data_IF_302680122360
#
_entry.id   IF_302680122360
#
_cell.length_a   1.000
_cell.length_b   1.000
_cell.length_c   1.000
_cell.angle_alpha   90.00
_cell.angle_beta   90.00
_cell.angle_gamma   90.00
#
_symmetry.space_group_name_H-M   'P 1'
#
loop_
_entity.id
_entity.type
_entity.pdbx_description
1 polymer ?
#
# COMPACT_ATOMS: atom_id res chain seq x y z
N UNK A 1 2.32 -85.09 7.79
CA UNK A 1 2.20 -84.29 9.25
C UNK A 1 1.98 -82.58 8.74
N UNK A 2 0.97 -82.05 8.51
CA UNK A 2 1.36 -80.50 8.51
C UNK A 2 1.85 -79.93 9.97
N UNK A 3 2.36 -78.81 9.74
CA UNK A 3 3.05 -77.79 10.56
C UNK A 3 2.45 -76.77 10.41
N UNK A 4 1.88 -76.27 11.46
CA UNK A 4 1.24 -75.08 11.52
C UNK A 4 2.15 -73.69 11.19
N UNK A 5 1.58 -73.12 11.27
CA UNK A 5 1.76 -71.63 10.51
C UNK A 5 1.30 -70.35 11.93
N UNK A 6 2.32 -70.17 12.37
CA UNK A 6 2.05 -69.27 13.50
C UNK A 6 1.85 -67.95 12.53
N UNK A 7 0.76 -67.44 12.87
CA UNK A 7 0.54 -65.57 11.75
C UNK A 7 1.09 -64.79 13.75
N UNK A 8 2.36 -64.59 13.00
CA UNK A 8 2.82 -62.92 13.81
C UNK A 8 2.11 -61.93 13.66
N UNK A 9 0.73 -61.55 14.33
CA UNK A 9 -0.10 -60.10 14.37
C UNK A 9 1.28 -59.17 15.04
N UNK A 10 1.48 -58.16 14.22
CA UNK A 10 2.03 -56.99 14.46
C UNK A 10 0.93 -56.04 14.67
N UNK A 11 1.12 -55.46 16.02
CA UNK A 11 -0.14 -54.48 16.42
C UNK A 11 0.12 -53.46 15.42
N UNK A 12 -0.64 -53.06 14.63
CA UNK A 12 -0.86 -51.86 13.96
C UNK A 12 -1.27 -51.00 14.84
N UNK A 13 -0.20 -50.15 15.51
CA UNK A 13 -0.57 -48.97 16.32
C UNK A 13 -0.99 -48.05 14.98
N UNK A 14 -2.26 -47.94 15.23
CA UNK A 14 -3.24 -46.89 14.31
C UNK A 14 -2.77 -45.69 14.64
N UNK A 15 -1.95 -44.67 14.39
CA UNK A 15 -1.52 -43.41 14.56
C UNK A 15 -2.93 -42.54 14.30
N UNK A 16 -3.99 -42.76 15.39
CA UNK A 16 -4.89 -41.57 15.53
C UNK A 16 -4.41 -40.43 15.20
N UNK A 17 -4.62 -40.29 14.01
CA UNK A 17 -4.55 -38.48 13.33
C UNK A 17 -4.87 -37.81 14.00
N UNK A 18 -4.19 -36.95 14.82
CA UNK A 18 -4.94 -35.77 15.60
C UNK A 18 -5.73 -34.81 14.96
N UNK A 19 -6.92 -35.03 14.34
CA UNK A 19 -7.89 -34.40 13.77
C UNK A 19 -7.59 -32.63 14.72
N UNK A 20 -6.98 -31.92 14.25
CA UNK A 20 -7.24 -30.76 14.95
C UNK A 20 -8.56 -30.25 14.85
N UNK A 21 -9.18 -29.74 15.77
CA UNK A 21 -10.49 -29.31 16.12
C UNK A 21 -10.84 -28.44 15.43
N UNK A 22 -11.69 -27.91 14.14
CA UNK A 22 -11.96 -26.86 13.80
C UNK A 22 -12.04 -25.44 14.70
N UNK A 23 -10.84 -24.78 14.09
CA UNK A 23 -11.00 -23.34 15.17
C UNK A 23 -11.61 -22.16 14.29
N UNK A 24 -12.48 -21.21 14.65
CA UNK A 24 -13.11 -20.23 14.11
C UNK A 24 -12.54 -19.12 14.52
N UNK A 25 -12.55 -17.98 13.45
CA UNK A 25 -11.76 -16.54 13.72
C UNK A 25 -12.86 -15.83 12.95
N UNK A 26 -13.55 -14.35 13.38
CA UNK A 26 -14.33 -13.68 13.08
C UNK A 26 -13.74 -12.74 12.82
N UNK A 27 -13.88 -11.98 11.52
CA UNK A 27 -12.77 -10.49 11.16
C UNK A 27 -14.33 -9.64 11.03
N UNK A 28 -13.87 -8.35 11.78
CA UNK A 28 -14.88 -7.06 11.34
C UNK A 28 -13.55 -6.35 10.47
N UNK A 29 -15.04 -5.91 9.67
CA UNK A 29 -13.91 -4.57 8.74
C UNK A 29 -14.00 -3.32 9.29
N UNK A 30 -13.50 -2.62 9.63
CA UNK A 30 -13.90 -1.11 10.40
C UNK A 30 -12.68 -0.27 9.71
N UNK A 31 -13.78 1.05 9.58
CA UNK A 31 -12.97 2.42 9.32
C UNK A 31 -11.74 2.95 10.77
N UNK A 32 -11.23 3.42 10.15
CA UNK A 32 -10.27 4.16 11.43
C UNK A 32 -11.13 5.26 12.46
N UNK A 33 -12.16 5.23 11.62
CA UNK A 33 -13.08 6.22 12.60
C UNK A 33 -14.64 4.57 13.03
N UNK A 34 -14.61 3.63 13.21
CA UNK A 34 -15.24 3.15 14.04
C UNK A 34 -15.82 2.27 13.17
N UNK A 35 -16.88 2.77 11.83
CA UNK A 35 -17.72 2.82 10.58
C UNK A 35 -17.17 1.00 10.04
N UNK A 36 -18.88 0.16 10.16
CA UNK A 36 -18.81 -1.04 9.50
C UNK A 36 -18.53 -0.60 8.19
N UNK A 37 -17.65 -1.11 7.34
CA UNK A 37 -17.34 -1.15 5.97
C UNK A 37 -17.46 -2.24 4.98
N UNK A 38 -17.99 -3.18 5.49
CA UNK A 38 -18.17 -4.37 5.24
C UNK A 38 -18.58 -5.65 6.04
N UNK A 39 -19.29 -6.48 5.51
CA UNK A 39 -20.13 -7.60 6.32
C UNK A 39 -18.45 -8.34 6.92
N UNK A 40 -19.23 -9.02 7.91
CA UNK A 40 -17.92 -9.71 8.73
C UNK A 40 -17.79 -10.97 8.15
N UNK A 41 -16.40 -11.74 8.26
CA UNK A 41 -16.38 -13.04 7.56
C UNK A 41 -16.06 -12.95 8.47
N UNK A 42 -16.00 -14.90 8.34
CA UNK A 42 -15.95 -15.90 9.68
C UNK A 42 -15.18 -16.91 8.70
N UNK A 43 -13.66 -17.05 9.08
CA UNK A 43 -12.83 -17.80 8.76
C UNK A 43 -12.75 -19.11 9.96
N UNK A 44 -13.12 -20.44 8.67
CA UNK A 44 -12.75 -21.71 9.99
C UNK A 44 -11.87 -22.17 9.52
N UNK A 45 -10.86 -22.72 10.17
CA UNK A 45 -9.31 -23.34 9.75
C UNK A 45 -9.69 -24.76 10.79
N UNK A 46 -9.01 -26.11 9.94
CA UNK A 46 -8.34 -27.18 10.53
C UNK A 46 -7.10 -27.12 10.29
N UNK A 47 -6.31 -26.02 9.38
CA UNK A 47 -4.65 -25.67 9.07
C UNK A 47 -3.76 -25.30 10.18
N UNK A 48 -2.63 -25.21 9.87
CA UNK A 48 -1.93 -24.99 10.05
C UNK A 48 -1.77 -22.80 10.58
N UNK A 49 -2.44 -22.36 9.80
CA UNK A 49 -2.37 -20.89 10.35
C UNK A 49 -3.48 -20.14 9.38
N UNK A 50 -3.45 -19.35 9.10
CA UNK A 50 -4.65 -18.40 9.04
C UNK A 50 -3.65 -16.74 8.22
N UNK A 51 -3.88 -16.70 7.12
CA UNK A 51 -2.74 -15.85 7.07
C UNK A 51 -3.67 -14.36 6.74
N UNK A 52 -2.50 -13.49 6.39
CA UNK A 52 -3.18 -11.76 6.67
C UNK A 52 -3.48 -11.58 4.90
N UNK A 53 -3.15 -11.98 4.47
CA UNK A 53 -2.59 -11.10 2.78
C UNK A 53 -2.84 -12.68 2.14
N UNK A 54 -3.53 -12.73 0.43
CA UNK A 54 -3.30 -13.99 -0.15
C UNK A 54 -2.49 -14.00 -0.70
N UNK A 55 -1.23 -12.94 -0.65
CA UNK A 55 0.02 -13.73 -0.53
C UNK A 55 1.20 -12.80 0.15
N UNK A 56 2.16 -13.33 0.57
CA UNK A 56 3.53 -12.77 1.87
C UNK A 56 3.32 -11.18 0.86
N UNK A 57 2.93 -9.92 2.38
CA UNK A 57 2.88 -8.86 2.56
C UNK A 57 4.17 -8.97 3.23
N UNK A 58 5.62 -8.56 3.23
CA UNK A 58 6.62 -7.86 4.07
C UNK A 58 6.30 -7.20 4.95
N UNK A 59 6.91 -6.98 6.07
CA UNK A 59 6.68 -5.95 7.11
C UNK A 59 7.02 -5.08 6.38
N UNK A 60 8.01 -4.71 5.65
CA UNK A 60 8.36 -3.85 4.44
C UNK A 60 8.02 -3.54 3.46
N UNK A 61 6.56 -3.54 3.40
CA UNK A 61 5.91 -2.85 2.34
C UNK A 61 5.74 -3.84 1.05
N UNK A 62 6.96 -5.08 0.99
CA UNK A 62 7.21 -5.63 -0.20
C UNK A 62 6.47 -6.73 -0.55
N UNK A 63 5.85 -7.48 -1.49
CA UNK A 63 4.62 -8.54 -1.38
C UNK A 63 3.59 -8.16 -2.40
N UNK A 64 3.71 -9.19 -3.47
CA UNK A 64 2.50 -9.54 -4.18
C UNK A 64 1.09 -9.48 -3.58
N UNK A 65 -0.10 -9.09 -3.70
CA UNK A 65 -1.25 -9.15 -3.72
C UNK A 65 -1.60 -10.34 -4.20
N UNK A 66 -2.08 -11.66 -3.44
CA UNK A 66 -2.06 -12.85 -4.09
C UNK A 66 -3.27 -13.09 -5.14
N UNK A 67 -3.20 -13.25 -6.22
CA UNK A 67 -4.68 -13.81 -6.79
C UNK A 67 -5.81 -14.16 -6.06
N UNK A 68 -5.09 -14.74 -4.91
CA UNK A 68 -5.90 -15.90 -3.87
C UNK A 68 -6.99 -15.07 -3.10
N UNK A 69 -8.08 -15.17 -2.95
CA UNK A 69 -8.97 -15.07 -1.92
C UNK A 69 -8.58 -15.68 -0.46
N UNK A 70 -7.36 -16.01 -0.33
CA UNK A 70 -7.46 -16.56 0.88
C UNK A 70 -6.60 -16.25 2.29
N UNK A 71 -6.40 -14.90 2.17
CA UNK A 71 -6.35 -13.60 2.90
C UNK A 71 -7.27 -13.51 3.78
N UNK A 72 -7.20 -12.77 5.39
CA UNK A 72 -8.54 -11.80 5.87
C UNK A 72 -8.43 -10.78 5.85
N UNK A 73 -7.50 -9.71 5.11
CA UNK A 73 -7.88 -8.43 4.86
C UNK A 73 -7.64 -8.97 2.74
N UNK A 74 -8.64 -8.10 2.96
CA UNK A 74 -9.52 -7.80 1.53
C UNK A 74 -9.12 -6.30 0.82
N UNK A 75 -9.07 -6.76 -0.17
CA UNK A 75 -9.53 -5.12 -1.04
C UNK A 75 -10.53 -4.29 -0.92
N UNK A 76 -10.70 -3.28 -0.45
CA UNK A 76 -12.40 -2.82 -0.62
C UNK A 76 -12.25 -1.67 -1.35
N UNK A 77 -13.11 -1.04 -1.95
CA UNK A 77 -13.19 0.13 -2.69
C UNK A 77 -13.28 1.28 -2.31
N UNK A 78 -12.23 2.18 -2.43
CA UNK A 78 -11.80 3.40 -2.17
C UNK A 78 -11.30 3.41 -0.04
N UNK A 79 -10.50 2.21 -0.22
CA UNK A 79 -10.38 2.31 1.39
C UNK A 79 -9.09 1.27 1.13
N UNK A 80 -7.98 1.63 2.06
CA UNK A 80 -6.88 1.32 2.15
C UNK A 80 -6.13 0.64 3.97
N UNK A 81 -5.82 -0.57 4.48
CA UNK A 81 -5.69 -1.18 5.14
C UNK A 81 -4.57 -0.22 5.77
N UNK A 82 -5.16 0.08 7.09
CA UNK A 82 -4.06 1.01 7.99
C UNK A 82 -2.99 0.75 8.88
N UNK A 83 -3.30 -0.95 8.81
CA UNK A 83 -1.94 -1.51 10.15
C UNK A 83 -1.89 -2.37 8.96
N UNK A 84 -0.23 -2.80 9.23
CA UNK A 84 0.78 -4.43 9.11
C UNK A 84 -0.24 -5.48 9.63
N UNK A 85 -0.58 -6.45 9.08
CA UNK A 85 -1.37 -7.60 9.42
C UNK A 85 -0.43 -8.54 9.61
N UNK A 86 -0.72 -9.53 10.60
CA UNK A 86 0.61 -10.85 10.37
C UNK A 86 -0.62 -12.14 10.51
N UNK A 87 0.07 -13.22 10.08
CA UNK A 87 -0.53 -14.57 9.72
C UNK A 87 -0.79 -14.76 11.42
N UNK A 88 -1.55 -15.76 10.90
CA UNK A 88 -2.28 -16.04 12.84
C UNK A 88 -1.74 -17.33 12.50
N UNK A 89 -0.76 -18.05 13.50
CA UNK A 89 -0.80 -19.69 13.55
C UNK A 89 -2.12 -20.40 14.09
N UNK A 90 -2.40 -21.77 13.85
CA UNK A 90 -4.07 -22.22 14.77
C UNK A 90 -3.57 -22.16 16.28
N UNK A 91 -2.68 -22.20 16.80
CA UNK A 91 -2.28 -22.16 18.48
C UNK A 91 -2.65 -21.05 18.92
N UNK A 92 -2.46 -19.64 18.27
CA UNK A 92 -2.35 -18.66 18.52
C UNK A 92 -3.80 -17.54 17.76
N UNK A 93 -4.66 -18.21 17.12
CA UNK A 93 -5.81 -17.67 16.28
C UNK A 93 -6.57 -17.37 17.22
N UNK A 94 -6.77 -15.72 17.49
CA UNK A 94 -7.97 -15.21 17.96
C UNK A 94 -9.31 -15.54 17.63
N UNK A 95 -10.57 -15.82 18.24
CA UNK A 95 -11.73 -16.22 17.96
C UNK A 95 -12.16 -14.52 17.50
N UNK A 96 -11.56 -13.53 17.43
CA UNK A 96 -12.25 -12.35 16.57
C UNK A 96 -10.86 -11.23 16.48
N UNK A 97 -11.05 -10.70 15.08
CA UNK A 97 -10.28 -9.71 15.20
C UNK A 97 -10.68 -8.51 14.20
N UNK A 98 -10.55 -7.04 14.12
CA UNK A 98 -10.77 -6.40 13.83
C UNK A 98 -9.68 -5.27 12.32
N UNK A 99 -10.00 -5.57 11.20
CA UNK A 99 -9.01 -5.03 10.37
C UNK A 99 -9.69 -3.82 10.30
N UNK A 100 -8.73 -2.81 10.41
CA UNK A 100 -8.72 -1.26 10.41
C UNK A 100 -8.33 -0.64 8.72
N UNK A 101 -9.31 -0.09 7.87
CA UNK A 101 -8.72 0.41 7.20
C UNK A 101 -9.06 2.00 7.18
N UNK A 102 -8.44 2.87 5.73
CA UNK A 102 -8.34 4.27 6.07
C UNK A 102 -9.11 4.61 4.81
N UNK A 103 -10.36 5.46 4.25
CA UNK A 103 -10.63 5.98 3.34
C UNK A 103 -9.61 6.69 2.56
N UNK A 104 -9.66 5.93 1.22
CA UNK A 104 -8.05 6.52 0.39
C UNK A 104 -8.10 8.12 0.54
N UNK A 105 -9.38 8.91 0.11
CA UNK A 105 -9.44 10.45 -0.42
C UNK A 105 -8.78 11.08 1.24
N UNK A 106 -8.95 10.63 2.39
CA UNK A 106 -8.74 11.07 3.56
C UNK A 106 -7.29 10.34 3.63
N UNK A 107 -6.88 9.34 3.30
CA UNK A 107 -5.17 8.83 3.45
C UNK A 107 -4.18 10.47 2.18
N UNK A 108 -4.84 10.14 0.79
CA UNK A 108 -4.12 10.85 0.17
C UNK A 108 -3.71 12.36 0.60
N UNK A 109 -5.35 13.04 1.10
CA UNK A 109 -5.04 14.37 2.28
C UNK A 109 -4.47 14.26 2.90
N UNK A 110 -4.04 13.38 3.68
CA UNK A 110 -3.05 13.47 5.13
C UNK A 110 -1.71 13.32 4.33
N UNK A 111 -1.55 12.97 3.95
CA UNK A 111 0.21 12.58 2.76
C UNK A 111 0.62 14.19 1.96
N UNK A 112 -0.53 14.18 1.47
CA UNK A 112 -0.13 15.13 0.35
C UNK A 112 -0.06 16.42 1.14
N UNK A 113 -0.79 17.13 2.27
CA UNK A 113 -0.29 18.10 3.23
C UNK A 113 1.25 17.81 3.92
N UNK A 114 1.23 16.31 4.40
CA UNK A 114 2.75 16.01 4.79
C UNK A 114 3.93 16.01 3.87
N UNK A 115 3.70 15.78 2.70
CA UNK A 115 4.31 16.16 1.20
C UNK A 115 4.96 17.84 1.16
N UNK A 116 3.70 18.82 1.02
CA UNK A 116 3.85 20.03 0.62
C UNK A 116 4.99 20.62 2.23
N UNK A 117 4.78 20.08 2.99
CA UNK A 117 5.48 20.59 4.19
C UNK A 117 7.00 20.42 3.68
N UNK A 118 6.88 19.26 3.77
CA UNK A 118 8.93 18.78 3.44
C UNK A 118 9.14 18.86 2.29
N UNK A 119 8.42 18.93 1.13
CA UNK A 119 8.92 19.48 -0.29
C UNK A 119 9.31 21.20 -0.10
N UNK A 120 8.33 21.88 0.69
CA UNK A 120 8.63 23.26 0.32
C UNK A 120 9.53 23.65 1.69
N UNK A 121 9.91 22.82 2.73
CA UNK A 121 11.30 23.19 3.43
C UNK A 121 12.49 22.84 2.62
N UNK A 122 12.20 21.72 1.89
CA UNK A 122 13.55 21.22 0.94
C UNK A 122 14.14 22.89 0.42
N UNK A 123 12.93 23.33 -0.44
CA UNK A 123 12.96 24.32 -2.03
C UNK A 123 13.44 25.92 -0.67
N UNK A 124 13.36 25.66 0.47
CA UNK A 124 13.57 27.02 1.25
C UNK A 124 14.87 26.38 1.98
N UNK A 125 15.58 25.68 2.00
CA UNK A 125 16.92 25.10 1.99
C UNK A 125 17.79 25.25 1.21
N UNK A 126 17.18 25.09 -0.37
CA UNK A 126 18.06 25.75 -1.82
C UNK A 126 17.78 27.15 -1.92
N UNK A 127 17.54 28.26 -0.59
CA UNK A 127 17.12 29.33 -1.27
C UNK A 127 16.18 30.02 -2.39
N UNK A 128 14.93 28.67 -2.20
CA UNK A 128 13.56 28.85 -2.88
C UNK A 128 12.35 29.48 -2.24
N UNK A 129 11.76 30.12 -2.86
CA UNK A 129 10.14 30.17 -2.44
C UNK A 129 9.60 28.87 -2.03
N UNK A 130 8.65 29.21 -1.38
CA UNK A 130 7.88 27.75 -1.02
C UNK A 130 6.55 28.25 -1.89
N UNK A 131 5.63 27.03 -2.33
CA UNK A 131 4.87 27.60 -3.14
C UNK A 131 3.50 27.16 -2.97
N UNK A 132 2.53 28.00 -3.00
CA UNK A 132 1.16 28.18 -2.73
C UNK A 132 0.10 27.28 -2.75
N UNK A 133 -0.86 26.79 -1.99
CA UNK A 133 -1.81 25.93 -2.64
C UNK A 133 -2.69 26.40 -3.50
N UNK A 134 -3.31 26.21 -4.78
CA UNK A 134 -4.49 26.08 -5.83
C UNK A 134 -5.41 25.27 -5.78
N UNK A 135 -6.81 25.21 -5.15
CA UNK A 135 -8.05 24.76 -5.41
C UNK A 135 -8.07 23.52 -7.01
N UNK A 136 -7.67 24.67 -7.95
CA UNK A 136 -7.70 24.41 -9.39
C UNK A 136 -6.73 23.00 -9.69
N UNK A 137 -5.67 22.81 -8.93
CA UNK A 137 -4.33 22.02 -9.04
C UNK A 137 -4.81 20.97 -8.62
N UNK A 138 -5.29 20.91 -7.06
CA UNK A 138 -5.90 20.24 -6.46
C UNK A 138 -6.85 18.91 -6.87
N UNK A 139 -7.67 19.62 -7.89
CA UNK A 139 -8.60 18.48 -8.29
C UNK A 139 -8.20 17.75 -9.22
N UNK A 140 -7.35 18.30 -10.46
CA UNK A 140 -6.26 17.88 -11.35
C UNK A 140 -5.20 16.87 -10.63
N UNK A 141 -4.30 17.20 -10.09
CA UNK A 141 -3.81 16.06 -9.49
C UNK A 141 -4.00 14.46 -8.99
N UNK A 142 -5.53 15.08 -8.37
CA UNK A 142 -6.63 13.97 -7.46
C UNK A 142 -6.83 13.02 -8.82
N UNK A 143 -7.01 13.56 -9.85
CA UNK A 143 -7.59 12.72 -10.90
C UNK A 143 -6.18 11.93 -11.95
N UNK A 144 -5.50 12.89 -12.00
CA UNK A 144 -4.16 12.17 -12.31
C UNK A 144 -3.54 11.05 -11.70
N UNK A 145 -2.92 11.12 -10.43
CA UNK A 145 -2.73 10.15 -9.77
C UNK A 145 -4.01 9.14 -9.64
N UNK A 146 -4.84 8.97 -9.96
CA UNK A 146 -5.54 7.53 -10.73
C UNK A 146 -4.99 7.43 -11.55
N UNK A 147 -4.96 8.70 -12.35
CA UNK A 147 -4.97 7.81 -14.15
C UNK A 147 -3.32 7.36 -14.65
N UNK A 148 -2.43 7.89 -13.49
CA UNK A 148 -1.16 7.31 -13.58
C UNK A 148 -1.42 5.73 -13.67
N UNK A 149 -2.05 4.74 -12.19
CA UNK A 149 -2.55 3.75 -12.97
C UNK A 149 -3.63 2.66 -13.79
N UNK A 150 -3.31 3.92 -14.80
CA UNK A 150 -3.92 3.29 -15.93
C UNK A 150 -2.87 3.62 -17.12
N UNK A 151 -2.02 4.60 -17.42
CA UNK A 151 -0.83 4.84 -17.91
C UNK A 151 0.44 5.57 -17.03
N UNK A 152 1.18 4.93 -16.81
CA UNK A 152 2.20 5.22 -16.30
C UNK A 152 3.58 5.65 -16.67
N UNK A 153 2.97 7.35 -17.48
CA UNK A 153 3.08 7.98 -18.46
C UNK A 153 3.13 9.60 -17.91
N UNK A 154 4.04 10.58 -18.12
CA UNK A 154 3.40 12.01 -18.64
C UNK A 154 2.07 12.21 -19.65
N UNK A 155 2.10 11.35 -20.34
CA UNK A 155 1.36 11.12 -21.25
C UNK A 155 0.17 10.80 -20.62
N UNK A 156 -1.44 11.38 -20.44
CA UNK A 156 -2.45 11.18 -19.77
C UNK A 156 -3.46 10.18 -20.55
N UNK A 157 -3.54 9.53 -20.04
CA UNK A 157 -5.15 8.59 -20.76
C UNK A 157 -5.52 8.86 -22.09
N UNK A 158 -6.23 10.32 -22.02
CA UNK A 158 -6.80 10.66 -22.87
C UNK A 158 -5.97 11.60 -24.32
N UNK A 159 -4.22 11.40 -23.77
CA UNK A 159 -3.83 11.42 -24.98
C UNK A 159 -3.19 13.02 -24.96
N UNK A 160 -3.50 13.99 -23.70
CA UNK A 160 -3.05 15.20 -22.91
C UNK A 160 -1.73 14.81 -22.15
N UNK A 161 -0.88 15.91 -22.38
CA UNK A 161 0.13 15.96 -21.26
C UNK A 161 0.21 17.55 -20.16
N UNK A 162 0.41 17.49 -19.20
CA UNK A 162 0.58 18.61 -18.66
C UNK A 162 1.96 19.08 -18.24
N UNK A 163 2.55 18.27 -19.18
CA UNK A 163 4.30 18.88 -20.00
C UNK A 163 4.00 19.24 -20.88
N UNK A 164 3.46 19.40 -22.02
CA UNK A 164 2.83 20.13 -23.37
C UNK A 164 3.13 21.40 -23.44
N UNK A 165 3.82 22.01 -24.46
CA UNK A 165 3.97 23.68 -25.12
C UNK A 165 2.57 24.16 -24.47
N UNK A 166 3.11 25.08 -23.78
CA UNK A 166 1.59 25.90 -23.32
C UNK A 166 0.72 25.61 -22.85
N UNK A 167 0.83 24.21 -22.13
CA UNK A 167 -0.18 23.72 -21.02
C UNK A 167 -0.28 24.43 -19.79
N UNK A 168 0.22 25.45 -19.37
CA UNK A 168 0.18 26.18 -18.60
C UNK A 168 0.68 25.42 -17.45
N UNK A 169 1.29 24.34 -17.10
CA UNK A 169 1.62 23.37 -16.05
C UNK A 169 2.94 22.68 -16.18
N UNK A 170 3.91 22.27 -15.62
CA UNK A 170 4.63 21.42 -15.00
C UNK A 170 4.18 20.07 -14.02
N UNK A 171 4.47 19.09 -14.59
CA UNK A 171 4.38 17.84 -14.01
C UNK A 171 5.30 17.03 -13.54
N UNK A 172 5.31 16.56 -12.32
CA UNK A 172 6.64 15.66 -11.66
C UNK A 172 5.37 14.40 -11.36
N UNK A 173 6.06 13.16 -11.25
CA UNK A 173 5.53 11.91 -10.85
C UNK A 173 6.34 11.19 -9.59
N UNK A 174 5.82 10.13 -9.14
CA UNK A 174 6.72 9.54 -7.77
C UNK A 174 5.82 8.08 -8.31
N UNK A 175 6.21 6.97 -8.26
CA UNK A 175 5.65 5.64 -8.37
C UNK A 175 6.51 4.27 -7.86
N UNK A 176 5.93 3.86 -7.10
CA UNK A 176 6.62 2.41 -6.66
C UNK A 176 5.23 1.40 -6.92
N UNK A 177 4.82 0.78 -8.23
CA UNK A 177 3.49 0.01 -8.22
C UNK A 177 4.40 -0.84 -7.61
N UNK A 178 3.60 -2.24 -7.18
CA UNK A 178 4.01 -3.58 -5.96
C UNK A 178 4.53 -4.79 -7.61
N UNK A 179 4.66 -4.25 -8.69
CA UNK A 179 5.11 -5.45 -9.34
C UNK A 179 6.36 -4.81 -10.10
N UNK A 180 6.82 -3.71 -9.51
CA UNK A 180 8.06 -3.61 -9.75
C UNK A 180 9.43 -4.10 -8.62
N UNK A 181 8.57 -4.61 -7.56
CA UNK A 181 9.34 -5.13 -6.92
C UNK A 181 9.47 -6.86 -6.65
N UNK A 182 10.53 -7.30 -6.72
CA UNK A 182 11.13 -8.78 -6.74
C UNK A 182 10.59 -9.03 -4.78
N UNK A 183 10.21 -9.84 -4.77
CA UNK A 183 9.64 -10.10 -3.28
C UNK A 183 11.31 -9.99 -2.30
N UNK A 184 10.85 -8.91 -1.42
CA UNK A 184 12.15 -8.99 -0.20
C UNK A 184 12.94 -7.82 -1.13
N UNK A 185 12.88 -7.14 -1.93
CA UNK A 185 13.58 -5.94 -2.16
C UNK A 185 13.65 -4.90 -1.38
N UNK A 186 14.64 -4.36 -0.46
CA UNK A 186 14.40 -2.87 0.20
C UNK A 186 15.49 -1.64 -0.93
N UNK A 187 15.04 -1.31 -1.56
CA UNK A 187 15.77 0.14 -1.63
C UNK A 187 15.25 1.11 -0.77
N UNK A 188 16.35 2.15 -0.12
CA UNK A 188 15.64 3.37 0.22
C UNK A 188 15.48 4.11 -0.85
N UNK A 189 14.54 5.14 -1.02
CA UNK A 189 14.02 6.12 -2.33
C UNK A 189 13.61 5.74 -3.47
N UNK A 190 12.70 4.78 -2.90
CA UNK A 190 11.67 4.13 -4.67
C UNK A 190 10.23 4.86 -4.07
N UNK A 191 9.56 5.73 -5.22
CA UNK A 191 8.41 6.29 -5.25
C UNK A 191 7.47 6.84 -4.34
N UNK A 192 6.41 6.60 -4.82
CA UNK A 192 5.22 7.08 -3.19
C UNK A 192 4.72 5.56 -2.72
N UNK A 193 5.02 5.41 -1.75
CA UNK A 193 4.36 3.72 -0.85
C UNK A 193 4.23 3.75 0.50
N UNK A 194 3.34 3.20 0.90
CA UNK A 194 2.97 3.15 2.17
C UNK A 194 4.34 2.84 2.89
N UNK A 195 4.28 3.89 4.25
CA UNK A 195 5.72 3.38 5.34
C UNK A 195 4.59 3.09 7.07
N UNK A 196 5.56 2.69 7.64
CA UNK A 196 4.24 1.95 8.77
C UNK A 196 5.41 2.19 9.94
N UNK A 197 4.89 2.49 10.51
CA UNK A 197 5.90 2.71 12.25
C UNK A 197 5.86 1.58 13.02
N UNK A 198 6.80 1.69 14.67
CA UNK A 198 6.92 0.33 15.29
C UNK A 198 5.84 0.22 15.34
N UNK A 199 4.32 0.47 15.56
CA UNK A 199 2.99 -0.21 16.16
C UNK A 199 2.59 -0.79 14.49
N UNK A 200 2.99 -1.05 13.50
CA UNK A 200 2.80 -1.14 12.48
C UNK A 200 1.70 -0.25 11.42
N UNK A 201 1.53 0.86 11.61
CA UNK A 201 0.42 1.69 11.53
C UNK A 201 0.84 2.56 10.49
N UNK A 202 0.19 2.80 9.06
CA UNK A 202 0.67 4.13 8.60
C UNK A 202 1.10 5.29 8.74
N UNK A 203 2.33 6.21 8.58
CA UNK A 203 2.88 7.20 9.08
C UNK A 203 2.70 7.84 7.83
N UNK A 204 1.95 9.65 7.88
CA UNK A 204 2.04 9.70 6.29
C UNK A 204 2.82 10.76 6.16
N UNK A 205 3.73 11.15 6.97
CA UNK A 205 5.28 11.72 7.10
C UNK A 205 6.18 11.13 6.42
N UNK A 206 6.32 9.26 6.61
CA UNK A 206 7.50 8.29 6.03
C UNK A 206 6.53 8.48 4.80
N UNK A 207 5.47 8.44 4.49
CA UNK A 207 4.69 8.27 3.62
C UNK A 207 5.42 9.14 2.43
N UNK A 208 5.06 9.88 2.76
CA UNK A 208 5.22 11.55 2.27
C UNK A 208 6.48 11.47 1.47
N UNK A 209 7.58 11.11 2.61
CA UNK A 209 9.20 11.45 2.66
C UNK A 209 9.55 10.14 1.23
N UNK A 210 9.05 9.43 0.86
CA UNK A 210 9.30 8.23 -0.19
C UNK A 210 9.18 8.98 -1.67
N UNK A 211 8.32 9.41 -1.41
CA UNK A 211 8.14 9.95 -3.04
C UNK A 211 8.84 11.71 -2.94
N UNK A 212 9.20 11.93 -1.93
CA UNK A 212 9.98 13.59 -1.61
C UNK A 212 11.73 13.06 -2.14
N UNK A 213 11.86 12.31 -1.77
CA UNK A 213 13.86 11.36 -1.81
C UNK A 213 13.84 11.23 -3.40
N UNK A 214 12.89 10.59 -3.67
CA UNK A 214 12.69 10.15 -5.04
C UNK A 214 12.58 11.26 -5.92
N UNK A 215 11.80 12.19 -5.94
CA UNK A 215 11.57 13.23 -6.96
C UNK A 215 13.20 14.21 -6.78
N UNK A 216 13.74 14.47 -5.77
CA UNK A 216 14.76 14.68 -5.19
C UNK A 216 15.84 14.22 -6.33
N UNK A 217 16.27 13.00 -5.57
CA UNK A 217 17.43 11.80 -5.83
C UNK A 217 17.39 11.47 -7.41
N UNK A 218 16.37 11.19 -7.96
CA UNK A 218 15.99 10.14 -9.65
C UNK A 218 16.77 10.73 -10.43
N UNK A 219 16.27 11.78 -11.14
CA UNK A 219 17.34 12.51 -12.25
C UNK A 219 17.24 13.69 -11.88
N UNK A 220 18.08 14.40 -13.36
CA UNK A 220 18.02 16.08 -12.93
C UNK A 220 16.71 16.46 -13.49
N UNK A 221 16.07 16.03 -14.23
CA UNK A 221 14.69 16.71 -14.54
C UNK A 221 13.58 16.76 -13.89
N UNK A 222 13.38 15.83 -12.83
CA UNK A 222 12.49 15.64 -12.10
C UNK A 222 12.87 16.92 -10.76
N UNK A 223 14.19 16.90 -10.48
CA UNK A 223 14.56 17.85 -9.39
C UNK A 223 14.29 18.94 -9.96
N UNK A 224 15.49 19.47 -10.99
CA UNK A 224 14.66 20.76 -11.72
C UNK A 224 13.51 21.04 -11.20
N UNK A 225 12.56 20.32 -12.26
CA UNK A 225 11.34 20.50 -11.96
C UNK A 225 10.65 20.79 -10.68
N UNK A 226 11.18 19.78 -9.75
CA UNK A 226 10.38 20.30 -8.34
C UNK A 226 11.44 21.40 -7.60
N UNK A 227 12.52 21.89 -8.17
CA UNK A 227 13.18 23.11 -7.96
C UNK A 227 13.06 24.40 -8.61
N UNK A 228 12.12 24.54 -9.69
CA UNK A 228 11.75 25.52 -10.65
C UNK A 228 11.74 26.80 -9.85
N UNK A 229 11.89 28.00 -10.24
CA UNK A 229 11.59 29.12 -9.99
C UNK A 229 10.48 30.40 -10.42
N UNK A 230 9.80 29.15 -11.49
CA UNK A 230 8.86 30.15 -12.13
C UNK A 230 7.60 29.95 -11.70
N UNK A 231 7.14 28.60 -10.76
CA UNK A 231 5.63 28.46 -10.68
C UNK A 231 5.38 28.98 -8.89
N UNK A 232 4.39 30.00 -8.75
CA UNK A 232 4.06 30.45 -7.81
C UNK A 232 3.10 29.42 -6.67
N UNK A 233 2.65 27.97 -7.26
CA UNK A 233 1.64 27.56 -6.69
C UNK A 233 2.28 26.19 -7.48
N UNK A 234 1.52 25.36 -6.19
CA UNK A 234 1.67 23.70 -7.10
C UNK A 234 0.78 22.95 -5.59
N UNK A 235 0.11 21.89 -5.97
CA UNK A 235 -0.89 20.59 -5.48
C UNK A 235 -0.04 18.83 -5.92
N UNK A 236 -0.61 18.83 -5.16
CA UNK A 236 0.04 16.80 -4.96
C UNK A 236 -0.71 16.21 -5.11
N UNK A 237 -1.17 14.95 -5.55
CA UNK A 237 -2.18 13.95 -5.42
C UNK A 237 -1.70 12.98 -5.38
N UNK A 238 -1.66 11.72 -4.44
CA UNK A 238 -2.04 10.33 -3.90
C UNK A 238 -2.96 9.06 -4.36
N UNK A 239 -2.36 8.74 -5.20
CA UNK A 239 -3.72 7.34 -4.92
C UNK A 239 -2.84 6.04 -4.54
N UNK A 240 -3.33 4.88 -3.53
CA UNK A 240 -2.88 3.89 -2.72
C UNK A 240 -3.75 2.27 -2.82
N UNK A 241 -2.97 1.49 -3.38
CA UNK A 241 -3.90 0.29 -3.84
C UNK A 241 -3.78 -0.45 -2.23
N UNK A 242 -4.51 -2.01 -1.87
CA UNK A 242 -4.21 -2.22 -0.49
C UNK A 242 -2.89 -3.11 -0.56
N UNK A 243 -2.08 -3.19 -1.52
CA UNK A 243 -1.06 -3.87 -1.52
C UNK A 243 0.55 -3.16 -0.95
N UNK A 244 0.21 -1.42 -0.34
CA UNK A 244 0.63 -0.32 -0.30
C UNK A 244 1.58 -0.11 -1.21
N UNK A 245 1.43 -0.63 -2.74
CA UNK A 245 1.96 0.85 -3.61
C UNK A 245 1.20 1.78 -4.00
N UNK A 246 1.86 2.64 -4.26
CA UNK A 246 1.02 4.38 -4.59
C UNK A 246 1.73 4.67 -6.08
N UNK A 247 0.84 5.79 -6.75
CA UNK A 247 1.08 6.67 -7.70
C UNK A 247 1.11 8.25 -7.10
N UNK A 248 1.97 9.37 -7.21
CA UNK A 248 2.04 10.56 -7.12
C UNK A 248 1.78 11.20 -8.22
N UNK A 249 1.31 12.09 -8.48
CA UNK A 249 1.30 13.40 -9.32
C UNK A 249 1.01 14.78 -8.56
N UNK A 250 2.39 15.64 -9.13
CA UNK A 250 2.36 16.95 -8.42
C UNK A 250 2.30 17.96 -9.96
N UNK A 251 1.83 18.92 -9.84
CA UNK A 251 1.03 19.99 -10.88
C UNK A 251 2.03 21.44 -10.14
N UNK A 252 2.84 22.11 -10.98
CA UNK A 252 3.23 23.41 -11.04
C UNK A 252 2.66 24.46 -11.96
N UNK A 253 2.35 25.57 -11.25
CA UNK A 253 1.60 26.53 -12.16
C UNK A 253 2.26 28.21 -11.71
N UNK A 254 2.33 28.94 -12.77
CA UNK A 254 2.43 30.04 -12.47
C UNK A 254 1.65 30.91 -11.87
#
# INVERSE_FOLDING_TARGET
MLLPLLAILLPLTAQAASQSTPKKMVVHYRSTTGKKIKANRTFTTTGSRVLAYGSTFGPQGTGTFGKSKAGYVVKIKGYVPFKIRKTYRYQKLPASITVKYIKESTLNKKVATSYIKQFNAYRKQQGLNALKHRKSLLKKVNVRAHELWIRDDHIRPNGQSYNAKLSGYGETMAELPAYYLPAGYTMEGLGATLVYNHKGNITYKGTAKTAVDELMTCDKLHRDTELNTWAHYSEVGFSFAADGSGMMAQLFQY
#
